data_IF_774373605470
#
_entry.id   IF_774373605470
#
_cell.length_a   1.000
_cell.length_b   1.000
_cell.length_c   1.000
_cell.angle_alpha   90.00
_cell.angle_beta   90.00
_cell.angle_gamma   90.00
#
_symmetry.space_group_name_H-M   'P 1'
#
loop_
_entity.id
_entity.type
_entity.pdbx_description
1 polymer ?
#
# COMPACT_ATOMS: atom_id res chain seq x y z
N UNK A 1 28.53 20.61 24.85
CA UNK A 1 27.01 21.48 25.04
C UNK A 1 26.89 21.52 23.67
N UNK A 2 27.98 22.19 22.66
CA UNK A 2 27.02 22.44 21.71
C UNK A 2 26.96 21.00 20.72
N UNK A 3 27.43 20.13 20.50
CA UNK A 3 26.76 18.73 20.09
C UNK A 3 25.08 18.39 20.73
N UNK A 4 25.34 18.26 21.83
CA UNK A 4 24.02 17.84 22.19
C UNK A 4 22.56 19.02 21.64
N UNK A 5 23.09 20.12 21.88
CA UNK A 5 21.75 20.86 20.84
C UNK A 5 21.92 20.74 19.27
N UNK A 6 22.85 20.39 18.98
CA UNK A 6 22.39 20.26 17.38
C UNK A 6 21.88 18.48 17.40
N UNK A 7 22.32 17.64 18.02
CA UNK A 7 21.49 16.50 17.97
C UNK A 7 19.96 16.77 18.17
N UNK A 8 20.01 17.54 19.38
CA UNK A 8 18.43 17.80 19.80
C UNK A 8 17.36 18.86 18.89
N UNK A 9 18.00 19.23 17.84
CA UNK A 9 17.32 20.05 16.68
C UNK A 9 17.36 19.77 15.26
N UNK A 10 18.23 18.03 15.46
CA UNK A 10 17.82 17.14 14.53
C UNK A 10 16.76 16.17 14.27
N UNK A 11 16.73 16.05 16.06
CA UNK A 11 14.93 15.10 15.86
C UNK A 11 13.92 15.46 15.48
N UNK A 12 13.63 17.08 15.29
CA UNK A 12 12.52 17.26 15.21
C UNK A 12 12.71 16.96 13.54
N UNK A 13 13.38 16.26 12.85
CA UNK A 13 13.44 16.05 11.19
C UNK A 13 13.27 14.61 11.02
N UNK A 14 13.61 13.96 11.93
CA UNK A 14 13.18 12.19 11.84
C UNK A 14 12.19 12.34 12.61
N UNK A 15 11.23 11.68 11.23
CA UNK A 15 9.56 11.12 11.74
C UNK A 15 9.54 9.68 11.39
N UNK A 16 8.79 8.97 12.30
CA UNK A 16 8.38 7.20 12.31
C UNK A 16 7.69 6.94 10.45
N UNK A 17 8.15 6.25 10.35
CA UNK A 17 8.20 6.06 8.63
C UNK A 17 6.43 5.22 8.38
N UNK A 18 6.28 4.56 9.77
CA UNK A 18 4.93 4.05 10.12
C UNK A 18 3.40 5.04 9.89
N UNK A 19 3.91 6.05 10.98
CA UNK A 19 2.80 7.12 11.15
C UNK A 19 2.70 8.32 10.69
N UNK A 20 3.75 8.61 9.35
CA UNK A 20 4.09 9.25 8.56
C UNK A 20 3.41 8.89 7.14
N UNK A 21 3.33 7.55 6.89
CA UNK A 21 2.52 6.90 5.75
C UNK A 21 1.12 7.06 5.94
N UNK A 22 0.29 7.68 5.41
CA UNK A 22 -0.92 7.60 5.22
C UNK A 22 -1.36 6.86 3.42
N UNK A 23 -2.35 6.14 3.85
CA UNK A 23 -2.49 4.92 2.92
C UNK A 23 -3.85 5.17 3.13
N UNK A 24 -5.11 5.23 2.01
CA UNK A 24 -6.17 5.49 1.66
C UNK A 24 -6.69 4.66 0.28
N UNK A 25 -7.80 3.76 0.79
CA UNK A 25 -8.95 3.44 -0.60
C UNK A 25 -9.95 4.70 -0.62
N UNK A 26 -9.63 5.34 -1.70
CA UNK A 26 -10.62 5.99 -1.85
C UNK A 26 -11.60 5.65 -2.92
N UNK A 27 -13.07 5.79 -2.59
CA UNK A 27 -14.08 5.61 -3.32
C UNK A 27 -14.69 6.82 -3.65
N UNK A 28 -14.65 7.70 -3.19
CA UNK A 28 -15.27 9.37 -3.74
C UNK A 28 -14.16 10.17 -3.42
N UNK A 29 -14.06 11.16 -3.94
CA UNK A 29 -13.37 12.63 -3.51
C UNK A 29 -13.59 12.85 -2.37
N UNK A 30 -14.59 13.03 -1.33
CA UNK A 30 -14.93 13.33 0.23
C UNK A 30 -13.85 12.29 1.24
N UNK A 31 -13.58 11.28 0.56
CA UNK A 31 -12.87 10.23 1.42
C UNK A 31 -11.47 10.91 1.28
N UNK A 32 -10.74 11.81 0.46
CA UNK A 32 -9.55 12.33 -0.01
C UNK A 32 -9.01 13.45 1.12
N UNK A 33 -10.23 13.91 1.77
CA UNK A 33 -10.47 14.63 2.28
C UNK A 33 -10.23 14.38 3.87
N UNK A 34 -11.16 13.40 4.12
CA UNK A 34 -11.31 12.33 5.03
C UNK A 34 -10.18 11.93 6.24
N UNK A 35 -10.01 12.11 6.99
CA UNK A 35 -8.94 12.04 7.34
C UNK A 35 -8.73 9.99 8.53
N UNK A 36 -10.03 10.27 8.58
CA UNK A 36 -10.42 9.25 9.73
C UNK A 36 -10.71 7.83 8.39
N UNK A 37 -10.60 7.62 7.27
CA UNK A 37 -9.88 6.98 6.05
C UNK A 37 -8.80 6.55 6.12
N UNK A 38 -7.58 7.31 6.72
CA UNK A 38 -6.75 6.97 6.71
C UNK A 38 -6.35 5.63 7.51
N UNK A 39 -5.86 4.92 6.90
CA UNK A 39 -4.73 3.88 7.60
C UNK A 39 -3.12 3.71 7.77
N UNK A 40 -2.45 3.07 8.22
CA UNK A 40 -1.30 3.15 8.80
C UNK A 40 -0.61 1.92 8.16
N UNK A 41 0.49 1.37 7.68
CA UNK A 41 1.20 0.20 7.61
C UNK A 41 1.80 -0.55 9.03
N UNK A 42 1.38 -1.65 9.27
CA UNK A 42 1.77 -2.21 10.44
C UNK A 42 3.55 -2.10 10.45
N UNK A 43 4.47 -1.71 9.41
CA UNK A 43 5.65 -1.99 9.13
C UNK A 43 6.52 -1.66 7.87
N UNK A 44 7.51 -1.10 7.49
CA UNK A 44 7.60 -0.52 6.72
C UNK A 44 9.09 -0.51 6.42
N UNK A 45 10.04 -1.15 7.05
CA UNK A 45 10.86 -1.90 6.57
C UNK A 45 11.60 -1.87 5.61
N UNK A 46 10.88 -2.30 4.76
CA UNK A 46 11.05 -3.37 3.63
C UNK A 46 11.45 -2.05 2.44
N UNK A 47 10.99 -1.00 2.85
CA UNK A 47 10.46 0.42 2.03
C UNK A 47 11.91 1.43 2.78
N UNK A 48 11.54 1.72 3.84
CA UNK A 48 12.94 2.69 4.71
C UNK A 48 13.78 2.13 5.28
N UNK A 49 13.90 1.18 5.44
CA UNK A 49 15.40 0.30 5.96
C UNK A 49 14.92 -0.36 7.69
N UNK A 50 15.72 -0.92 8.01
CA UNK A 50 14.96 -1.39 9.34
C UNK A 50 14.75 -0.20 10.82
N UNK A 51 15.51 0.75 10.69
CA UNK A 51 14.98 1.50 11.54
C UNK A 51 13.78 1.84 11.35
N UNK A 52 12.81 2.38 10.22
CA UNK A 52 11.27 2.79 9.93
C UNK A 52 11.57 4.10 10.23
N UNK A 53 12.97 5.02 9.77
CA UNK A 53 12.38 6.40 10.40
C UNK A 53 13.18 6.74 8.53
N UNK A 54 12.12 8.09 8.50
CA UNK A 54 12.50 9.09 7.51
C UNK A 54 13.00 10.23 7.93
N UNK A 55 14.19 10.71 7.74
CA UNK A 55 15.27 11.88 8.07
C UNK A 55 14.93 12.44 7.20
N UNK A 56 14.60 14.04 7.05
CA UNK A 56 15.21 15.41 6.56
C UNK A 56 13.61 16.20 6.36
N UNK A 57 12.78 15.68 7.32
CA UNK A 57 11.31 16.11 7.19
C UNK A 57 10.85 16.99 8.04
N UNK A 58 10.19 18.15 9.18
CA UNK A 58 9.30 18.31 9.77
C UNK A 58 8.15 17.82 9.23
N UNK A 59 7.27 17.28 10.23
CA UNK A 59 5.72 17.36 9.97
C UNK A 59 5.59 16.27 8.70
N UNK A 60 5.85 15.26 8.27
CA UNK A 60 5.94 14.67 7.03
C UNK A 60 4.44 13.65 7.67
N UNK A 61 3.72 14.12 5.98
CA UNK A 61 2.93 13.46 5.59
C UNK A 61 3.24 12.93 4.27
N UNK A 62 3.15 11.65 3.70
CA UNK A 62 3.33 10.73 2.95
C UNK A 62 1.92 10.42 2.45
N UNK A 63 1.26 10.76 1.62
CA UNK A 63 0.10 10.04 1.46
C UNK A 63 -0.09 9.23 0.14
N UNK A 64 -0.23 7.90 0.17
CA UNK A 64 -0.43 6.70 -0.42
C UNK A 64 -1.66 6.35 -0.93
N UNK A 65 -2.56 6.77 -1.65
CA UNK A 65 -3.64 6.66 -1.91
C UNK A 65 -4.09 5.82 -2.90
N UNK A 66 -5.01 4.82 -3.10
CA UNK A 66 -5.55 4.07 -3.85
C UNK A 66 -7.06 4.42 -4.21
N UNK A 67 -7.21 4.46 -5.81
CA UNK A 67 -8.90 4.46 -5.88
C UNK A 67 -9.30 2.75 -5.86
N UNK A 68 -10.06 2.60 -4.79
CA UNK A 68 -10.64 1.35 -4.12
C UNK A 68 -11.03 0.10 -5.22
N UNK A 69 -11.35 0.52 -6.35
CA UNK A 69 -11.80 -0.48 -7.70
C UNK A 69 -10.43 -0.90 -8.28
N UNK A 70 -10.19 -0.32 -8.77
CA UNK A 70 -8.32 -0.12 -10.12
C UNK A 70 -7.65 0.13 -9.36
N UNK A 71 -7.15 -0.16 -8.55
CA UNK A 71 -5.76 0.35 -7.56
C UNK A 71 -4.77 1.38 -7.99
N UNK A 72 -5.34 2.22 -9.06
CA UNK A 72 -5.09 3.07 -9.74
C UNK A 72 -3.93 4.15 -8.46
N UNK A 73 -2.75 4.51 -8.27
CA UNK A 73 -2.15 5.10 -6.92
C UNK A 73 -1.86 6.84 -7.18
N UNK A 74 -2.01 7.00 -6.26
CA UNK A 74 -1.70 8.77 -6.05
C UNK A 74 -0.83 8.22 -5.13
N UNK A 75 0.68 9.17 -5.35
CA UNK A 75 1.30 9.40 -4.32
C UNK A 75 1.68 10.84 -4.20
N UNK A 76 1.49 11.59 -3.12
CA UNK A 76 1.77 13.05 -2.61
C UNK A 76 2.91 13.13 -1.97
N UNK A 77 3.56 14.06 -1.42
CA UNK A 77 4.21 13.91 0.02
C UNK A 77 4.24 15.41 0.59
N UNK A 78 3.96 15.82 1.71
CA UNK A 78 3.64 17.00 2.59
C UNK A 78 4.66 16.97 3.51
N UNK A 79 4.75 18.48 3.95
CA UNK A 79 5.85 18.64 5.30
C UNK A 79 6.00 19.90 5.46
N UNK A 80 5.99 20.48 6.52
CA UNK A 80 6.13 21.93 6.94
C UNK A 80 7.47 22.37 7.11
N UNK A 81 8.93 21.82 6.69
CA UNK A 81 10.09 22.04 6.09
C UNK A 81 11.27 21.06 6.41
N UNK A 82 11.97 20.76 5.41
CA UNK A 82 13.33 19.92 5.31
C UNK A 82 14.44 20.91 5.48
N UNK A 83 15.24 19.71 6.24
CA UNK A 83 16.18 19.78 7.03
C UNK A 83 17.45 20.95 5.75
N UNK A 84 17.80 22.06 6.17
CA UNK A 84 19.15 22.44 5.56
C UNK A 84 20.43 21.46 5.26
N UNK A 85 20.93 21.80 4.69
CA UNK A 85 22.30 20.85 4.55
C UNK A 85 23.65 21.51 5.51
N UNK A 86 23.39 22.58 5.42
CA UNK A 86 24.41 22.94 6.42
C UNK A 86 24.51 23.11 8.36
N UNK A 87 23.26 22.59 8.49
CA UNK A 87 22.98 21.99 9.30
C UNK A 87 22.68 20.76 9.98
N UNK A 88 23.04 19.76 8.70
CA UNK A 88 22.82 18.34 8.96
C UNK A 88 24.24 17.33 8.78
N UNK A 89 25.53 18.27 8.97
CA UNK A 89 26.81 17.86 8.12
C UNK A 89 26.77 17.44 7.20
N UNK A 90 25.92 17.80 5.83
CA UNK A 90 26.06 17.37 4.87
C UNK A 90 24.89 16.49 4.48
N UNK A 91 24.72 15.67 5.52
CA UNK A 91 23.30 14.35 5.18
C UNK A 91 22.24 15.23 4.27
N UNK A 92 22.01 14.52 3.56
CA UNK A 92 20.79 14.33 2.51
C UNK A 92 19.21 14.78 3.11
N UNK A 93 18.26 15.41 2.69
CA UNK A 93 16.84 14.57 3.35
C UNK A 93 16.44 12.61 2.47
N UNK A 94 15.61 11.62 2.48
CA UNK A 94 15.80 10.59 2.36
C UNK A 94 14.55 11.20 0.82
N UNK A 95 14.84 10.70 -0.02
CA UNK A 95 14.20 10.59 -1.29
C UNK A 95 12.93 9.55 -1.16
N UNK A 96 11.87 9.81 -0.28
CA UNK A 96 10.92 9.24 -0.11
C UNK A 96 9.96 9.00 -1.71
N UNK A 97 10.05 9.87 -2.66
CA UNK A 97 8.98 9.66 -3.38
C UNK A 97 10.21 8.17 -4.57
N UNK A 98 11.18 8.31 -4.48
CA UNK A 98 12.00 7.08 -5.52
C UNK A 98 12.23 6.23 -4.84
N UNK A 99 12.29 6.50 -2.87
CA UNK A 99 12.44 4.90 -2.14
C UNK A 99 10.88 4.31 -2.30
N UNK A 100 9.90 5.15 -2.41
CA UNK A 100 8.26 4.34 -2.53
C UNK A 100 7.96 3.80 -4.31
N UNK A 101 8.30 4.74 -4.82
CA UNK A 101 7.91 4.56 -6.26
C UNK A 101 8.93 3.46 -7.22
N UNK A 102 10.15 2.89 -6.46
CA UNK A 102 10.67 1.69 -7.06
C UNK A 102 9.64 0.33 -6.54
N UNK A 103 8.71 0.78 -5.38
CA UNK A 103 7.74 -0.58 -5.36
C UNK A 103 6.56 -0.32 -6.13
N UNK A 104 6.01 0.86 -6.28
CA UNK A 104 5.28 0.95 -7.46
C UNK A 104 5.08 0.63 -8.27
N UNK A 105 3.41 0.18 -9.47
CA UNK A 105 3.65 0.04 -10.65
C UNK A 105 3.56 1.24 -11.44
N UNK A 106 4.20 1.54 -12.67
CA UNK A 106 4.36 2.55 -13.34
C UNK A 106 2.65 3.09 -14.03
N UNK A 107 2.99 4.52 -13.89
CA UNK A 107 1.40 5.12 -14.09
C UNK A 107 1.12 5.77 -13.45
N UNK A 108 1.83 6.18 -11.95
CA UNK A 108 1.02 6.86 -10.80
C UNK A 108 0.36 8.04 -11.40
N UNK A 109 -1.20 8.27 -10.87
CA UNK A 109 -1.45 9.44 -11.49
C UNK A 109 -1.73 10.58 -10.43
N UNK A 110 -1.37 12.28 -11.31
CA UNK A 110 -1.51 13.34 -10.34
C UNK A 110 -2.45 13.74 -9.89
N UNK A 111 -3.91 13.65 -10.48
CA UNK A 111 -4.82 14.47 -10.94
C UNK A 111 -6.20 13.66 -9.87
N UNK A 112 -6.77 13.86 -9.48
CA UNK A 112 -7.91 12.77 -8.36
C UNK A 112 -9.16 13.29 -8.97
N UNK A 113 -10.52 12.16 -9.31
CA UNK A 113 -11.21 12.45 -10.21
C UNK A 113 -12.50 11.39 -9.15
N UNK A 114 -13.73 11.88 -9.18
CA UNK A 114 -14.82 12.05 -8.30
C UNK A 114 -15.77 10.81 -7.89
N UNK A 115 -16.54 10.83 -7.28
CA UNK A 115 -17.77 10.08 -7.17
C UNK A 115 -18.10 9.44 -5.73
N UNK A 116 -19.83 8.85 -5.42
CA UNK A 116 -20.13 8.81 -4.22
C UNK A 116 -20.78 7.74 -3.95
N UNK A 117 -20.76 6.38 -2.98
CA UNK A 117 -21.41 4.94 -2.98
C UNK A 117 -22.74 4.90 -1.60
N UNK A 118 -23.34 4.02 -1.99
CA UNK A 118 -24.45 3.18 -1.15
C UNK A 118 -24.54 1.41 -1.51
N UNK A 119 -25.03 1.05 -0.67
CA UNK A 119 -25.32 -0.43 -0.20
C UNK A 119 -24.45 -1.52 -0.63
N UNK A 120 -23.89 -2.06 0.73
CA UNK A 120 -22.78 -2.98 0.16
C UNK A 120 -22.86 -4.35 0.63
N UNK A 121 -22.54 -5.48 -0.43
CA UNK A 121 -22.25 -6.94 -0.65
C UNK A 121 -20.44 -7.34 -1.10
N UNK A 122 -20.10 -8.37 -0.60
CA UNK A 122 -19.16 -8.78 -0.44
C UNK A 122 -18.92 -10.11 -1.55
N UNK A 123 -17.95 -10.22 -2.42
CA UNK A 123 -17.89 -11.16 -3.52
C UNK A 123 -15.94 -11.57 -3.86
N UNK A 124 -15.99 -13.35 -4.06
CA UNK A 124 -14.51 -13.80 -3.81
C UNK A 124 -14.58 -14.09 -5.37
N UNK A 125 -13.30 -13.41 -5.80
CA UNK A 125 -13.19 -14.15 -7.40
C UNK A 125 -11.81 -14.94 -7.26
N UNK A 126 -11.67 -15.76 -8.06
CA UNK A 126 -10.48 -16.62 -8.84
C UNK A 126 -9.91 -16.07 -9.78
N UNK A 127 -8.62 -15.44 -10.11
CA UNK A 127 -8.12 -14.96 -11.13
C UNK A 127 -6.74 -15.91 -11.37
N UNK A 128 -5.94 -15.79 -12.54
CA UNK A 128 -4.71 -16.11 -12.54
C UNK A 128 -4.15 -15.42 -13.83
N UNK A 129 -2.95 -15.68 -14.48
CA UNK A 129 -2.04 -14.63 -15.54
C UNK A 129 -3.01 -14.89 -16.94
N UNK A 130 -3.83 -15.16 -17.05
CA UNK A 130 -4.58 -15.38 -18.18
C UNK A 130 -5.72 -14.30 -18.09
N UNK A 131 -6.16 -13.64 -16.75
CA UNK A 131 -7.61 -12.80 -17.13
C UNK A 131 -6.75 -12.13 -16.86
N UNK A 132 -7.69 -10.74 -17.98
CA UNK A 132 -6.86 -9.36 -19.18
C UNK A 132 -6.86 -8.82 -17.98
N UNK A 133 -5.93 -7.61 -18.10
CA UNK A 133 -5.50 -6.92 -17.17
C UNK A 133 -4.78 -7.32 -15.59
N UNK A 134 -5.55 -8.73 -15.23
CA UNK A 134 -5.06 -9.14 -13.94
C UNK A 134 -3.13 -9.04 -13.30
N UNK A 135 -2.31 -9.07 -14.23
CA UNK A 135 -0.63 -8.91 -14.08
C UNK A 135 -0.43 -7.44 -14.08
N UNK A 136 -1.34 -6.47 -14.70
CA UNK A 136 -1.30 -5.13 -13.99
C UNK A 136 -1.44 -4.88 -12.79
N UNK A 137 -3.18 -5.47 -12.73
CA UNK A 137 -3.75 -5.12 -11.21
C UNK A 137 -3.02 -5.96 -9.97
N UNK A 138 -2.65 -7.12 -10.34
CA UNK A 138 -1.81 -7.45 -9.12
C UNK A 138 -0.27 -6.91 -9.01
N UNK A 139 0.59 -6.19 -9.80
CA UNK A 139 1.21 -5.30 -9.36
C UNK A 139 1.33 -4.02 -8.62
N UNK A 140 -0.10 -3.27 -8.92
CA UNK A 140 -0.37 -2.83 -7.96
C UNK A 140 -0.96 -3.07 -6.42
N UNK A 141 -1.36 -4.23 -6.08
CA UNK A 141 -1.74 -4.94 -5.20
C UNK A 141 -1.06 -5.46 -4.33
N UNK A 142 0.12 -6.39 -4.90
CA UNK A 142 1.22 -6.41 -3.71
C UNK A 142 1.55 -6.08 -2.90
N UNK A 143 1.71 -4.33 -3.49
CA UNK A 143 2.48 -3.43 -2.77
C UNK A 143 1.70 -3.66 -1.00
N UNK A 144 0.56 -3.55 -1.40
CA UNK A 144 0.14 -4.03 0.43
C UNK A 144 0.15 -5.03 1.06
N UNK A 145 1.84 -6.16 0.78
CA UNK A 145 2.04 -7.13 1.15
C UNK A 145 3.05 -6.67 1.92
N UNK A 146 3.92 -5.77 1.62
CA UNK A 146 5.48 -5.25 2.12
C UNK A 146 4.72 -4.55 3.29
N UNK A 147 4.02 -3.77 3.00
CA UNK A 147 3.29 -3.04 4.45
C UNK A 147 2.62 -4.04 5.70
N UNK A 148 2.39 -4.91 5.30
CA UNK A 148 1.38 -6.25 6.66
C UNK A 148 1.84 -7.33 6.65
N UNK A 149 2.62 -8.00 5.57
CA UNK A 149 3.12 -9.33 6.03
C UNK A 149 4.54 -8.86 6.13
N UNK A 150 5.37 -9.65 7.54
CA UNK A 150 6.56 -9.68 7.63
C UNK A 150 7.33 -10.29 6.96
N UNK A 151 8.62 -10.28 5.84
CA UNK A 151 9.12 -11.28 5.30
C UNK A 151 8.77 -11.64 3.39
N UNK A 152 7.81 -10.71 3.80
CA UNK A 152 7.01 -10.95 1.73
C UNK A 152 8.26 -10.42 1.57
N UNK A 153 8.01 -11.04 0.03
CA UNK A 153 8.56 -11.17 -1.11
C UNK A 153 7.49 -11.23 -2.02
N UNK A 154 7.35 -10.19 -3.50
CA UNK A 154 6.78 -10.24 -4.84
C UNK A 154 6.67 -11.71 -5.31
N UNK A 155 6.06 -11.89 -5.78
CA UNK A 155 5.27 -13.14 -6.63
C UNK A 155 6.02 -13.20 -8.41
N UNK A 156 6.85 -14.20 -8.86
CA UNK A 156 6.98 -14.70 -9.89
C UNK A 156 5.52 -14.97 -10.75
N UNK A 157 5.22 -13.97 -11.27
CA UNK A 157 3.47 -14.05 -12.71
C UNK A 157 4.00 -14.42 -13.13
N UNK A 158 5.34 -15.38 -13.94
CA UNK A 158 5.26 -16.27 -14.93
C UNK A 158 4.90 -17.25 -14.62
N UNK A 159 5.58 -18.02 -13.43
CA UNK A 159 4.66 -19.12 -13.04
C UNK A 159 2.85 -19.30 -12.75
N UNK A 160 2.71 -20.26 -13.55
CA UNK A 160 0.99 -20.18 -13.52
C UNK A 160 0.74 -21.46 -12.54
N UNK A 161 1.61 -22.07 -11.35
CA UNK A 161 1.37 -22.64 -10.56
C UNK A 161 0.49 -21.73 -9.37
N UNK A 162 0.18 -20.55 -9.65
CA UNK A 162 0.05 -19.16 -8.54
C UNK A 162 -1.84 -19.14 -8.92
N UNK A 163 -2.55 -19.62 -7.82
CA UNK A 163 -3.61 -19.20 -7.96
C UNK A 163 -3.83 -18.14 -6.81
N UNK A 164 -4.57 -16.89 -7.36
CA UNK A 164 -4.74 -15.88 -6.95
C UNK A 164 -6.77 -15.72 -6.82
N UNK A 165 -6.81 -15.34 -5.77
CA UNK A 165 -8.12 -15.22 -4.42
C UNK A 165 -8.87 -13.34 -4.57
N UNK A 166 -9.42 -13.08 -5.17
CA UNK A 166 -9.40 -11.99 -4.60
C UNK A 166 -10.91 -11.16 -4.10
N UNK A 167 -10.68 -10.58 -3.03
CA UNK A 167 -12.29 -10.30 -2.37
C UNK A 167 -12.70 -8.70 -2.86
N UNK A 168 -13.91 -8.41 -3.30
CA UNK A 168 -14.10 -7.30 -4.07
C UNK A 168 -15.53 -7.07 -2.74
N UNK A 169 -15.63 -5.64 -2.44
CA UNK A 169 -16.70 -4.80 -2.16
C UNK A 169 -17.76 -4.66 -3.10
N UNK A 170 -18.56 -5.31 -3.38
CA UNK A 170 -19.76 -4.14 -4.49
C UNK A 170 -20.67 -3.47 -4.01
N UNK A 171 -20.68 -2.15 -4.39
CA UNK A 171 -21.67 -0.88 -3.91
C UNK A 171 -22.19 -0.75 -5.53
N UNK A 172 -23.20 -0.16 -5.07
CA UNK A 172 -23.77 1.07 -6.56
C UNK A 172 -23.49 2.37 -6.40
N UNK A 173 -22.95 3.03 -7.57
CA UNK A 173 -22.12 4.47 -7.65
C UNK A 173 -23.28 4.52 -9.17
N UNK A 174 -23.46 6.21 -8.49
CA UNK A 174 -24.44 6.84 -9.55
C UNK A 174 -25.11 5.71 -10.73
N UNK A 175 -25.65 4.71 -10.31
CA UNK A 175 -26.66 3.64 -11.19
C UNK A 175 -25.89 2.72 -11.71
N UNK A 176 -24.32 2.94 -11.88
CA UNK A 176 -23.50 1.81 -12.51
C UNK A 176 -23.22 0.96 -10.89
N UNK A 177 -22.60 -0.68 -11.03
CA UNK A 177 -21.90 -1.14 -10.33
C UNK A 177 -20.54 -1.02 -10.11
N UNK A 178 -20.16 -0.70 -9.37
CA UNK A 178 -18.75 -0.54 -8.81
C UNK A 178 -17.95 -1.53 -7.63
N UNK A 179 -16.99 -1.87 -7.93
CA UNK A 179 -15.99 -3.02 -6.62
C UNK A 179 -15.12 -2.30 -6.37
N UNK A 180 -14.58 -2.61 -4.80
CA UNK A 180 -13.71 -2.00 -4.57
C UNK A 180 -12.68 -3.13 -3.33
N UNK A 181 -11.82 -3.27 -3.74
CA UNK A 181 -10.98 -4.28 -3.31
C UNK A 181 -10.70 -4.38 -1.48
N UNK A 182 -11.27 -5.59 -1.37
CA UNK A 182 -11.16 -6.18 0.27
C UNK A 182 -9.79 -6.30 0.82
N UNK A 183 -9.56 -7.17 0.41
CA UNK A 183 -8.08 -8.39 0.50
C UNK A 183 -7.72 -9.29 -0.85
N UNK A 184 -6.69 -10.37 -0.33
CA UNK A 184 -6.53 -11.00 -1.19
C UNK A 184 -6.08 -12.06 -0.74
N UNK A 185 -5.70 -13.35 -1.63
CA UNK A 185 -5.02 -14.44 -0.81
C UNK A 185 -4.41 -15.05 -2.09
N UNK A 186 -2.77 -15.37 -2.14
CA UNK A 186 -2.18 -16.14 -2.79
C UNK A 186 -2.22 -18.16 -2.31
N UNK A 187 -2.64 -18.95 -3.34
CA UNK A 187 -1.72 -20.41 -3.11
C UNK A 187 -1.23 -20.74 -4.23
N UNK A 188 0.01 -21.35 -3.58
CA UNK A 188 1.21 -22.18 -4.25
C UNK A 188 0.68 -23.92 -5.10
N UNK A 189 0.85 -24.17 -5.97
CA UNK A 189 0.04 -25.21 -6.03
C UNK A 189 1.07 -26.12 -6.19
N UNK A 190 1.82 -26.97 -4.83
CA UNK A 190 2.98 -27.51 -4.78
C UNK A 190 2.41 -29.10 -5.62
N UNK A 191 3.36 -29.68 -6.47
CA UNK A 191 3.10 -31.25 -6.92
C UNK A 191 3.30 -31.67 -5.56
N UNK A 192 2.08 -33.02 -5.18
CA UNK A 192 2.51 -34.18 -4.80
C UNK A 192 2.23 -35.62 -5.55
N UNK A 193 3.00 -36.07 -5.36
CA UNK A 193 3.15 -36.96 -6.12
C UNK A 193 2.12 -38.26 -5.76
N UNK A 194 1.65 -39.22 -6.70
CA UNK A 194 2.35 -39.54 -7.65
C UNK A 194 1.74 -38.38 -8.99
N UNK A 195 0.50 -37.81 -8.79
CA UNK A 195 -0.25 -37.10 -10.00
C UNK A 195 -1.28 -35.66 -9.20
N UNK A 196 -1.11 -35.80 -7.53
CA UNK A 196 -2.05 -34.88 -6.84
C UNK A 196 -0.95 -33.53 -6.82
N UNK A 197 -2.03 -32.51 -6.21
CA UNK A 197 -1.47 -30.86 -6.07
C UNK A 197 -2.01 -30.88 -4.25
N UNK A 198 -0.96 -30.01 -3.84
CA UNK A 198 -1.18 -29.50 -2.63
C UNK A 198 -0.96 -28.24 -2.83
N UNK A 199 -1.96 -27.77 -2.88
CA UNK A 199 -2.57 -25.69 -2.44
C UNK A 199 -2.02 -25.26 -0.91
N UNK A 200 -0.85 -24.18 -1.38
CA UNK A 200 -0.24 -23.98 0.16
C UNK A 200 -0.64 -22.79 -0.10
N UNK A 201 -1.18 -21.81 0.74
CA UNK A 201 -1.18 -20.42 1.22
C UNK A 201 -0.17 -19.69 1.53
N UNK A 202 0.14 -18.33 0.34
CA UNK A 202 1.60 -17.99 0.24
C UNK A 202 1.24 -16.65 1.11
N UNK A 203 0.39 -15.73 0.56
CA UNK A 203 -0.31 -14.58 1.52
C UNK A 203 -1.47 -14.30 1.70
N UNK A 204 -1.63 -14.12 2.41
CA UNK A 204 -3.48 -13.81 3.10
C UNK A 204 -3.71 -12.01 3.27
N UNK A 205 -4.15 -11.49 2.87
CA UNK A 205 -4.05 -10.15 3.35
C UNK A 205 -5.83 -9.62 3.25
N UNK A 206 -6.24 -9.67 4.55
CA UNK A 206 -7.42 -8.30 4.28
C UNK A 206 -6.75 -7.15 4.57
N UNK A 207 -7.52 -6.07 4.00
CA UNK A 207 -6.84 -4.84 4.02
C UNK A 207 -7.70 -3.73 5.86
N UNK A 208 -6.54 -2.76 6.28
CA UNK A 208 -7.30 -2.46 7.15
C UNK A 208 -8.80 -1.91 7.15
N UNK A 209 -8.83 -1.34 6.83
CA UNK A 209 -10.77 -1.31 6.90
C UNK A 209 -11.68 -1.93 7.04
N UNK A 210 -11.40 -3.55 6.33
CA UNK A 210 -12.41 -4.23 6.28
C UNK A 210 -11.96 -5.99 6.94
N UNK A 211 -10.53 -5.92 8.26
CA UNK A 211 -10.15 -6.36 9.36
C UNK A 211 -11.86 -6.62 10.23
N UNK A 212 -10.90 -7.64 11.08
CA UNK A 212 -12.07 -7.63 12.22
C UNK A 212 -13.80 -7.17 12.46
N UNK A 213 -14.03 -7.77 11.18
CA UNK A 213 -15.68 -8.06 10.73
C UNK A 213 -16.30 -9.59 10.03
N UNK A 214 -14.80 -10.69 9.87
CA UNK A 214 -15.33 -11.97 9.94
C UNK A 214 -15.15 -12.15 8.11
N UNK A 215 -14.19 -11.48 7.47
CA UNK A 215 -14.03 -11.78 5.84
C UNK A 215 -12.74 -12.46 6.02
N UNK A 216 -11.86 -12.96 6.70
CA UNK A 216 -10.16 -13.46 6.90
C UNK A 216 -11.01 -14.58 7.35
#
# INVERSE_FOLDING_TARGET
>A
MAVTLANNKLEEYKCDANSALHIKLVTNEKDVFDQDKSFHPDMSHQVFGDSEVIFGYKNLEVQLYYHAGSLLTYLGVKYDGMVDKSFSEGVEPDDIISKVADFLAPGCCSNLDHYTVAEQTYQVYKADVTTPNFRKYHKRLQTFVLWYIDAASFLDMDDDRWDFFLMYKKFREAGTTTYSIVGYMTAYRYYAYPDMKRPRISQFLILPPFQKIGLG
#
